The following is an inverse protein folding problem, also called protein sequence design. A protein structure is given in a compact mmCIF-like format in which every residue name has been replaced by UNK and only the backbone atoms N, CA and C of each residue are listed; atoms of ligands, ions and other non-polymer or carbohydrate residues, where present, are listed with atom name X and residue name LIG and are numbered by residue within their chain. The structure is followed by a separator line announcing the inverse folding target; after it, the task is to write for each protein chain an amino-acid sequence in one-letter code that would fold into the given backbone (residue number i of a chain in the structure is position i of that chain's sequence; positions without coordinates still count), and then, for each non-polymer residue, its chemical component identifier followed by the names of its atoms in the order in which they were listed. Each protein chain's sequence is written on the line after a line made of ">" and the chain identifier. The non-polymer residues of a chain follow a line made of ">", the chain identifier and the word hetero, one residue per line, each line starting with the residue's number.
data_IF_514347835596
#
_entry.id   IF_514347835596
#
_cell.length_a   1.000
_cell.length_b   1.000
_cell.length_c   1.000
_cell.angle_alpha   90.00
_cell.angle_beta   90.00
_cell.angle_gamma   90.00
#
_symmetry.space_group_name_H-M   'P 1'
#
loop_
_entity.id
_entity.type
_entity.pdbx_description
1 polymer ?
#
# COMPACT_ATOMS: atom_id res chain seq x y z
N UNK A 1 -13.23 -6.99 -11.74
CA UNK A 1 -13.43 -7.56 -10.31
C UNK A 1 -15.19 -7.33 -9.81
N UNK A 2 -15.67 -6.10 -10.80
CA UNK A 2 -17.06 -6.26 -10.50
C UNK A 2 -17.47 -5.34 -9.68
N UNK A 3 -16.99 -4.13 -8.87
CA UNK A 3 -16.84 -3.79 -7.79
C UNK A 3 -16.91 -2.02 -8.50
N UNK A 4 -17.93 -1.17 -7.99
CA UNK A 4 -17.94 -0.24 -8.50
C UNK A 4 -17.15 1.31 -7.94
N UNK A 5 -15.91 1.54 -8.34
CA UNK A 5 -14.81 2.51 -7.52
C UNK A 5 -15.82 4.19 -7.42
N UNK A 6 -15.35 4.24 -6.40
CA UNK A 6 -16.28 5.86 -5.95
C UNK A 6 -14.56 6.24 -5.10
N UNK A 7 -14.53 7.69 -5.32
CA UNK A 7 -13.44 8.59 -5.22
C UNK A 7 -14.46 9.15 -3.88
N UNK A 8 -13.85 9.35 -2.53
CA UNK A 8 -13.80 10.06 -1.70
C UNK A 8 -12.27 10.39 -1.10
N UNK A 9 -12.70 11.64 -0.38
CA UNK A 9 -11.65 12.05 0.40
C UNK A 9 -11.64 11.29 2.03
N UNK A 10 -10.68 10.90 2.66
CA UNK A 10 -10.22 10.05 3.42
C UNK A 10 -10.58 10.73 4.18
N UNK A 11 -10.66 11.90 5.07
CA UNK A 11 -11.74 12.27 6.24
C UNK A 11 -12.97 12.19 6.13
N UNK A 12 -13.79 11.97 4.57
CA UNK A 12 -15.15 11.50 4.70
C UNK A 12 -15.31 10.05 5.46
N UNK A 13 -14.48 9.27 4.99
CA UNK A 13 -14.20 7.84 4.69
C UNK A 13 -15.13 7.17 5.35
N UNK A 14 -14.72 7.64 7.19
CA UNK A 14 -15.39 6.50 8.05
C UNK A 14 -16.81 6.68 8.47
N UNK A 15 -17.72 7.94 7.97
CA UNK A 15 -18.89 7.85 7.81
C UNK A 15 -19.60 7.38 6.75
N UNK A 16 -19.07 7.49 5.39
CA UNK A 16 -19.52 6.59 4.33
C UNK A 16 -19.37 5.02 4.43
N UNK A 17 -18.60 4.77 5.27
CA UNK A 17 -18.18 3.26 5.79
C UNK A 17 -19.40 3.26 6.40
N UNK A 18 -19.90 3.87 7.82
CA UNK A 18 -20.98 3.73 8.62
C UNK A 18 -22.23 3.90 8.29
N UNK A 19 -22.60 5.20 7.12
CA UNK A 19 -23.93 5.41 6.73
C UNK A 19 -23.73 4.68 5.26
N UNK A 20 -22.75 3.48 4.92
CA UNK A 20 -23.17 2.51 3.90
C UNK A 20 -23.07 2.81 2.50
N UNK A 21 -22.83 4.84 2.39
CA UNK A 21 -22.56 5.33 0.95
C UNK A 21 -20.91 4.84 -0.23
N UNK A 22 -20.95 3.75 0.78
CA UNK A 22 -19.28 2.64 0.36
C UNK A 22 -19.03 1.49 1.52
N UNK A 23 -19.45 0.28 0.88
CA UNK A 23 -19.11 -1.26 1.40
C UNK A 23 -18.02 -1.03 1.95
N UNK A 24 -16.49 -0.90 1.71
CA UNK A 24 -15.43 -1.54 1.73
C UNK A 24 -14.18 -0.46 1.17
N UNK A 25 -13.46 -0.51 1.79
CA UNK A 25 -12.06 0.25 1.15
C UNK A 25 -11.04 -0.56 1.18
N UNK A 26 -9.51 -0.32 0.32
CA UNK A 26 -8.45 -1.04 0.44
C UNK A 26 -7.37 0.31 1.53
N UNK A 27 -6.57 -0.64 2.52
CA UNK A 27 -5.83 0.41 3.33
C UNK A 27 -4.77 -0.38 3.64
N UNK A 28 -3.57 -0.60 4.25
CA UNK A 28 -2.30 -0.90 5.37
C UNK A 28 -4.04 -0.96 6.38
N UNK A 29 -3.23 -2.17 7.90
CA UNK A 29 -4.17 -2.23 8.80
C UNK A 29 -3.48 -0.80 9.59
N UNK A 30 -2.51 -0.07 9.36
CA UNK A 30 -2.03 1.02 10.31
C UNK A 30 -3.29 1.96 9.85
N UNK A 31 -3.56 2.83 8.70
CA UNK A 31 -4.38 3.19 8.61
C UNK A 31 -6.32 2.94 8.89
N UNK A 32 -6.35 1.57 8.87
CA UNK A 32 -7.80 1.11 9.10
C UNK A 32 -8.11 0.93 10.93
N UNK A 33 -6.66 0.89 11.54
CA UNK A 33 -6.76 1.39 12.96
C UNK A 33 -6.60 2.66 13.62
N UNK A 34 -5.74 3.08 12.76
CA UNK A 34 -5.25 4.26 13.53
C UNK A 34 -6.93 5.49 12.96
N UNK A 35 -7.78 5.46 11.98
CA UNK A 35 -8.32 5.45 11.70
C UNK A 35 -9.53 4.90 12.16
N UNK A 36 -9.43 4.32 13.23
CA UNK A 36 -10.76 3.34 13.45
C UNK A 36 -12.16 2.95 12.77
N UNK A 37 -11.39 2.58 11.86
CA UNK A 37 -12.30 1.92 10.25
C UNK A 37 -13.28 0.55 10.66
N UNK A 38 -11.74 0.17 11.47
CA UNK A 38 -12.22 -0.96 11.89
C UNK A 38 -13.92 -1.14 12.80
N UNK A 39 -14.33 -0.29 13.52
CA UNK A 39 -15.66 -0.01 14.24
C UNK A 39 -16.78 -0.33 13.62
N UNK A 40 -16.63 0.34 11.95
CA UNK A 40 -17.20 0.18 10.84
C UNK A 40 -17.15 -0.89 9.51
N UNK A 41 -16.22 -1.61 10.28
CA UNK A 41 -15.90 -2.78 8.99
C UNK A 41 -16.06 -3.99 9.91
N UNK A 42 -16.11 -4.84 9.44
CA UNK A 42 -16.08 -6.32 9.72
C UNK A 42 -14.89 -7.23 9.35
N UNK A 43 -14.64 -6.83 8.37
CA UNK A 43 -13.73 -8.04 7.55
C UNK A 43 -13.06 -7.63 6.85
N UNK A 44 -11.85 -7.99 7.18
CA UNK A 44 -10.33 -7.70 6.58
C UNK A 44 -9.57 -8.82 5.45
N UNK A 45 -9.68 -8.72 4.20
CA UNK A 45 -8.97 -9.59 3.04
C UNK A 45 -7.39 -9.62 3.12
N UNK A 46 -6.41 -10.03 3.32
CA UNK A 46 -5.11 -9.84 3.37
C UNK A 46 -5.37 -10.58 1.25
N UNK A 47 -5.44 -9.16 0.23
CA UNK A 47 -5.42 -9.54 -1.20
C UNK A 47 -4.38 -9.28 -1.43
N UNK A 48 -3.31 -8.54 -1.31
CA UNK A 48 -1.58 -8.79 -1.56
C UNK A 48 -1.78 -7.57 -2.83
N UNK A 49 -2.65 -7.28 -3.21
CA UNK A 49 -2.92 -6.32 -4.16
C UNK A 49 -2.15 -5.17 -4.89
N UNK A 50 -1.45 -4.70 -3.43
CA UNK A 50 -0.58 -3.21 -3.90
C UNK A 50 1.02 -3.76 -2.97
N UNK A 51 1.87 -3.13 -3.38
CA UNK A 51 2.83 -3.03 -2.26
C UNK A 51 3.04 -1.36 -2.25
N UNK A 52 2.91 -1.10 -0.67
CA UNK A 52 3.11 0.71 -0.63
C UNK A 52 4.13 0.80 -0.61
N UNK A 53 4.72 1.89 -1.05
CA UNK A 53 5.99 2.69 -1.45
C UNK A 53 6.19 4.09 -0.77
N UNK A 54 6.41 4.74 0.38
CA UNK A 54 7.01 6.37 0.54
C UNK A 54 8.27 6.61 -0.09
N UNK A 55 8.36 7.12 -1.26
CA UNK A 55 9.62 7.38 -1.49
C UNK A 55 10.70 8.66 -0.89
N UNK A 56 11.23 8.46 -0.05
CA UNK A 56 12.25 9.61 0.11
C UNK A 56 12.83 10.20 -0.67
N UNK A 57 12.37 11.51 -0.85
CA UNK A 57 13.13 12.69 -1.81
C UNK A 57 13.44 13.70 -1.24
N UNK A 58 14.45 14.46 -2.12
CA UNK A 58 15.23 15.43 -1.25
C UNK A 58 15.34 16.27 -2.80
N UNK A 59 15.52 17.79 -2.82
CA UNK A 59 15.77 18.71 -3.73
C UNK A 59 17.13 18.66 -4.17
N UNK A 60 17.20 17.85 -5.78
CA UNK A 60 18.27 18.07 -6.48
C UNK A 60 19.01 19.05 -6.00
N UNK A 61 18.51 20.31 -6.56
CA UNK A 61 20.24 21.53 -6.35
C UNK A 61 19.92 21.40 -4.70
N UNK A 62 19.86 21.07 -3.80
CA UNK A 62 20.17 21.26 -2.21
C UNK A 62 20.45 20.06 -2.13
N UNK A 63 20.95 18.71 -2.47
CA UNK A 63 21.80 17.30 -2.65
C UNK A 63 22.87 17.95 -3.16
N UNK A 64 23.37 18.53 -4.72
CA UNK A 64 23.97 18.88 -5.50
C UNK A 64 24.94 20.17 -4.95
N UNK A 65 24.32 20.57 -3.91
CA UNK A 65 25.09 21.88 -3.31
C UNK A 65 25.51 21.17 -2.20
N UNK A 66 26.00 20.28 -2.02
CA UNK A 66 26.79 19.47 -0.49
C UNK A 66 27.46 18.98 -0.96
N UNK A 67 28.22 18.82 -0.21
CA UNK A 67 29.77 17.94 -0.32
C UNK A 67 29.50 16.37 -0.66
N UNK A 68 30.23 16.17 -1.35
CA UNK A 68 30.77 14.86 -1.36
C UNK A 68 30.62 13.88 -0.17
N UNK A 69 30.75 14.20 0.47
CA UNK A 69 30.90 13.34 2.11
C UNK A 69 29.33 13.68 2.41
N UNK A 70 28.69 14.73 2.64
CA UNK A 70 27.52 14.91 3.20
C UNK A 70 26.45 14.22 2.14
N UNK A 71 26.72 14.27 1.02
CA UNK A 71 25.73 13.24 0.05
C UNK A 71 25.69 12.21 0.21
N UNK A 72 27.19 11.25 0.55
CA UNK A 72 27.23 10.29 1.07
C UNK A 72 26.77 9.78 2.45
N UNK A 73 26.94 10.63 3.40
CA UNK A 73 26.15 10.17 4.67
C UNK A 73 24.66 10.71 4.59
N UNK A 74 23.96 11.29 3.71
CA UNK A 74 22.27 11.49 3.62
C UNK A 74 22.28 10.17 2.81
N UNK A 75 23.01 9.33 2.18
CA UNK A 75 22.42 8.23 1.42
C UNK A 75 22.40 6.97 2.54
N UNK A 76 23.59 6.83 3.23
CA UNK A 76 23.79 5.76 3.88
C UNK A 76 22.26 6.24 5.18
N UNK A 77 22.08 7.44 5.74
CA UNK A 77 21.16 7.59 6.57
C UNK A 77 20.05 7.22 5.99
N UNK A 78 19.55 7.29 4.93
CA UNK A 78 18.68 7.38 3.93
C UNK A 78 18.31 5.69 4.28
N UNK A 79 19.14 4.96 4.06
CA UNK A 79 18.90 3.58 3.93
C UNK A 79 18.80 2.56 5.06
N UNK A 80 19.76 3.34 6.48
CA UNK A 80 19.37 2.99 7.70
C UNK A 80 17.81 3.10 7.69
N UNK A 81 17.60 4.29 7.79
CA UNK A 81 15.93 4.27 8.06
C UNK A 81 15.34 3.65 7.43
N UNK A 82 15.37 3.37 6.47
CA UNK A 82 14.66 2.79 5.19
C UNK A 82 14.52 1.14 5.93
N UNK A 83 15.53 0.31 6.16
CA UNK A 83 15.55 -1.01 6.38
C UNK A 83 14.96 -0.63 8.18
N UNK A 84 15.22 0.27 8.85
CA UNK A 84 14.31 -0.01 10.22
C UNK A 84 13.19 0.23 9.72
N UNK A 85 12.63 1.43 8.70
CA UNK A 85 11.54 1.25 8.83
C UNK A 85 10.68 0.15 8.29
N UNK A 86 11.23 -0.60 7.35
CA UNK A 86 10.80 -1.56 6.86
C UNK A 86 10.12 -2.80 8.26
N UNK A 87 11.21 -2.84 8.77
CA UNK A 87 11.45 -3.95 9.89
C UNK A 87 10.46 -3.65 10.96
N UNK A 88 10.23 -2.37 11.44
CA UNK A 88 9.10 -1.80 12.23
C UNK A 88 7.68 -1.92 11.28
N UNK A 89 7.41 -1.59 10.41
CA UNK A 89 6.47 -1.86 9.76
C UNK A 89 5.64 -3.34 9.68
N UNK A 90 7.00 -4.36 9.12
CA UNK A 90 6.09 -5.76 9.85
C UNK A 90 6.16 -6.13 11.43
N UNK A 91 6.50 -5.17 12.25
CA UNK A 91 6.06 -5.80 13.68
C UNK A 91 5.07 -5.11 13.90
N UNK A 92 4.69 -3.81 13.31
CA UNK A 92 3.54 -3.27 13.65
C UNK A 92 2.13 -3.99 12.87
N UNK A 93 2.26 -4.68 12.02
CA UNK A 93 1.33 -5.38 11.06
C UNK A 93 1.02 -6.47 11.87
N UNK A 94 1.94 -7.21 12.19
CA UNK A 94 1.44 -8.20 12.93
C UNK A 94 1.21 -7.87 14.78
N UNK A 95 1.67 -6.80 14.93
CA UNK A 95 0.35 -6.38 16.73
C UNK A 95 -0.77 -5.62 16.21
N UNK A 96 -1.25 -5.50 14.54
CA UNK A 96 -2.00 -5.13 14.38
C UNK A 96 -3.31 -5.76 13.91
N UNK A 97 -2.53 -6.85 13.60
CA UNK A 97 -3.62 -8.07 13.43
C UNK A 97 -3.82 -8.42 14.96
N UNK A 98 -3.04 -8.78 15.83
CA UNK A 98 -4.23 -8.83 17.40
C UNK A 98 -4.82 -8.25 17.43
N UNK A 99 -4.81 -6.83 18.00
CA UNK A 99 -5.40 -5.80 18.06
C UNK A 99 -6.55 -5.64 17.02
N UNK A 100 -6.50 -5.59 16.17
CA UNK A 100 -7.95 -5.89 15.42
C UNK A 100 -8.83 -6.89 15.36
N UNK A 101 -8.20 -8.50 15.46
CA UNK A 101 -9.01 -9.44 15.83
C UNK A 101 -9.49 -9.78 17.12
N UNK A 102 -8.63 -8.75 18.34
CA UNK A 102 -9.43 -8.61 19.47
C UNK A 102 -10.55 -7.37 19.50
N UNK A 103 -10.28 -6.67 18.39
CA UNK A 103 -11.53 -5.96 18.07
C UNK A 103 -12.79 -6.33 17.60
N UNK A 104 -12.98 -7.54 17.39
CA UNK A 104 -14.20 -8.13 16.67
C UNK A 104 -14.20 -8.57 15.15
N UNK A 105 -12.69 -7.84 14.71
CA UNK A 105 -12.52 -7.78 12.84
C UNK A 105 -11.81 -9.12 12.46
N UNK A 106 -12.55 -9.78 11.61
CA UNK A 106 -12.68 -10.96 10.69
C UNK A 106 -11.20 -10.79 9.80
N UNK A 107 -10.59 -12.00 10.14
CA UNK A 107 -9.65 -11.68 9.04
C UNK A 107 -9.27 -12.83 8.07
N UNK A 108 -9.58 -12.50 7.12
CA UNK A 108 -9.18 -13.48 5.71
C UNK A 108 -8.02 -13.74 4.87
N UNK A 109 -7.54 -15.03 5.05
CA UNK A 109 -6.21 -15.03 4.07
C UNK A 109 -7.25 -15.40 2.60
N UNK A 110 -6.23 -14.86 1.34
CA UNK A 110 -6.46 -15.19 -0.28
C UNK A 110 -6.14 -16.35 -0.57
N UNK A 111 -6.47 -17.57 -0.79
CA UNK A 111 -5.35 -18.72 -0.77
C UNK A 111 -5.33 -18.95 -2.42
N UNK A 112 -6.13 -18.07 -3.56
CA UNK A 112 -5.67 -18.04 -4.81
C UNK A 112 -5.86 -16.90 -5.27
N UNK A 113 -4.65 -15.95 -5.45
CA UNK A 113 -4.27 -14.98 -5.51
C UNK A 113 -4.06 -14.77 -7.39
N UNK A 114 -3.88 -16.07 -7.80
CA UNK A 114 -3.72 -16.12 -9.90
C UNK A 114 -5.21 -16.00 -10.33
N UNK A 115 -6.30 -15.85 -9.69
CA UNK A 115 -7.87 -15.66 -10.45
C UNK A 115 -7.70 -14.06 -9.82
N UNK A 116 -7.27 -13.41 -9.03
CA UNK A 116 -7.22 -12.03 -9.26
C UNK A 116 -6.55 -11.16 -10.37
N UNK A 117 -5.10 -12.13 -10.25
CA UNK A 117 -4.25 -11.90 -11.10
C UNK A 117 -4.96 -11.83 -12.36
N UNK A 118 -5.85 -12.94 -13.16
CA UNK A 118 -6.02 -13.59 -14.03
C UNK A 118 -7.40 -12.29 -14.84
N UNK A 119 -7.80 -11.49 -13.48
CA UNK A 119 -9.40 -11.13 -13.79
C UNK A 119 -8.62 -9.38 -13.63
N UNK A 120 -7.75 -9.14 -13.55
CA UNK A 120 -6.58 -7.90 -13.74
C UNK A 120 -5.82 -8.09 -15.16
N UNK A 121 -6.00 -8.74 -15.20
CA UNK A 121 -4.83 -8.78 -16.81
C UNK A 121 -5.03 -7.72 -17.88
N UNK A 122 -6.33 -7.17 -18.19
CA UNK A 122 -6.50 -6.34 -19.03
C UNK A 122 -6.46 -4.75 -18.74
N UNK A 123 -6.27 -4.45 -17.03
CA UNK A 123 -5.55 -3.33 -16.76
C UNK A 123 -4.40 -3.49 -17.52
N UNK A 124 -3.16 -4.04 -16.84
CA UNK A 124 -1.83 -4.17 -17.97
C UNK A 124 -1.90 -3.54 -19.36
N UNK A 125 -2.76 -4.92 -19.99
CA UNK A 125 -3.28 -4.71 -21.72
C UNK A 125 -3.30 -3.44 -21.93
N UNK A 126 -4.33 -2.68 -21.23
CA UNK A 126 -4.78 -1.39 -21.36
C UNK A 126 -3.67 -0.46 -21.46
N UNK A 127 -2.67 -0.40 -20.26
CA UNK A 127 -1.87 0.60 -20.39
C UNK A 127 -0.49 0.40 -20.81
N UNK A 128 -0.17 -0.79 -21.35
CA UNK A 128 0.90 -1.45 -21.79
C UNK A 128 0.90 -1.08 -23.82
N UNK A 129 -0.91 -0.42 -24.32
CA UNK A 129 -1.05 0.51 -25.25
C UNK A 129 -1.10 1.92 -25.56
N UNK A 130 -0.75 2.25 -24.03
CA UNK A 130 -0.27 3.94 -24.17
C UNK A 130 1.32 3.84 -23.36
N UNK A 131 1.81 3.02 -23.16
CA UNK A 131 3.20 3.26 -22.10
C UNK A 131 4.10 2.12 -22.22
N UNK A 132 4.35 1.39 -23.29
CA UNK A 132 4.53 -0.15 -23.42
C UNK A 132 5.70 -0.20 -22.48
N UNK A 133 6.78 0.43 -23.27
CA UNK A 133 8.32 0.23 -22.03
C UNK A 133 8.12 0.25 -20.80
N UNK A 134 7.34 1.34 -20.06
CA UNK A 134 7.22 1.34 -19.11
C UNK A 134 6.22 0.47 -18.04
N UNK A 135 5.52 -0.37 -18.65
CA UNK A 135 4.52 -1.56 -17.82
C UNK A 135 5.47 -2.56 -18.34
N UNK A 136 6.37 -2.79 -19.12
CA UNK A 136 6.99 -4.33 -18.98
C UNK A 136 8.36 -3.88 -18.17
N UNK A 137 9.15 -2.64 -17.60
CA UNK A 137 10.01 -2.54 -17.12
C UNK A 137 9.35 -2.60 -15.71
N UNK A 138 7.94 -2.45 -15.78
CA UNK A 138 7.22 -2.28 -14.02
C UNK A 138 7.20 -3.79 -13.71
N UNK A 139 6.57 -4.87 -14.61
CA UNK A 139 6.34 -6.61 -14.77
C UNK A 139 7.74 -7.13 -14.41
N UNK A 140 8.69 -6.80 -15.59
CA UNK A 140 10.11 -7.57 -15.17
C UNK A 140 10.75 -6.91 -13.83
N UNK A 141 10.65 -6.17 -13.41
CA UNK A 141 10.73 -5.23 -11.78
C UNK A 141 10.04 -6.30 -10.45
N UNK A 142 8.88 -6.17 -11.23
CA UNK A 142 8.05 -7.31 -9.95
C UNK A 142 8.08 -8.82 -9.74
N UNK A 143 8.77 -9.05 -11.13
CA UNK A 143 9.22 -10.63 -11.01
C UNK A 143 10.58 -11.21 -10.48
N UNK A 144 11.44 -9.93 -10.37
CA UNK A 144 12.73 -9.84 -9.83
C UNK A 144 13.13 -9.18 -8.22
N UNK A 145 11.86 -9.92 -8.18
CA UNK A 145 11.86 -8.59 -6.38
C UNK A 145 11.21 -9.97 -5.53
#
# INVERSE_FOLDING_TARGET
>A
LGASPVSLAFSELYIALQQKVVDGQENPLMNIYSSKLHEVQKYISFTGHKYETTPFIMSKMLFDSLSADDQKLIIEAAMEAKDFNRAESKKADEELKVKLTEAGVELNEINDIEEFRALTKPVYDKWRKKYPELVDKVIKGAEQG
#
